data_IF_527920105320
#
_entry.id   IF_527920105320
#
_cell.length_a   1.000
_cell.length_b   1.000
_cell.length_c   1.000
_cell.angle_alpha   90.00
_cell.angle_beta   90.00
_cell.angle_gamma   90.00
#
_symmetry.space_group_name_H-M   'P 1'
#
loop_
_entity.id
_entity.type
_entity.pdbx_description
1 polymer ?
#
# COMPACT_ATOMS: atom_id res chain seq x y z
N UNK A 1 27.70 -40.58 -2.94
CA UNK A 1 26.48 -40.62 -3.12
C UNK A 1 25.99 -40.08 -1.50
N UNK A 2 26.46 -40.48 -0.45
CA UNK A 2 26.23 -39.85 0.85
C UNK A 2 25.63 -38.87 1.23
N UNK A 3 26.94 -37.50 0.37
CA UNK A 3 26.95 -36.29 0.71
C UNK A 3 26.08 -35.00 0.39
N UNK A 4 25.46 -35.72 -0.98
CA UNK A 4 24.65 -35.09 -1.75
C UNK A 4 23.18 -35.49 -1.23
N UNK A 5 22.75 -36.64 -0.83
CA UNK A 5 21.48 -37.03 0.35
C UNK A 5 21.41 -36.05 1.14
N UNK A 6 22.48 -35.43 2.24
CA UNK A 6 22.59 -34.67 3.06
C UNK A 6 22.46 -33.05 2.84
N UNK A 7 23.16 -32.87 1.45
CA UNK A 7 22.63 -31.57 1.18
C UNK A 7 21.48 -31.49 0.90
N UNK A 8 20.39 -32.14 -0.09
CA UNK A 8 19.18 -32.65 0.28
C UNK A 8 18.58 -32.46 1.45
N UNK A 9 18.81 -33.42 2.30
CA UNK A 9 18.09 -32.95 3.47
C UNK A 9 17.85 -31.73 4.20
N UNK A 10 18.80 -31.67 3.97
CA UNK A 10 19.59 -29.56 4.77
C UNK A 10 18.54 -28.43 4.14
N UNK A 11 18.71 -28.83 2.59
CA UNK A 11 17.99 -27.66 1.68
C UNK A 11 16.03 -28.37 2.68
N UNK A 12 15.36 -29.60 2.04
CA UNK A 12 14.46 -29.56 2.54
C UNK A 12 14.07 -28.52 3.85
N UNK A 13 15.12 -29.14 5.00
CA UNK A 13 14.77 -28.53 6.46
C UNK A 13 14.89 -27.09 6.29
N UNK A 14 15.26 -26.64 5.84
CA UNK A 14 15.60 -25.15 5.26
C UNK A 14 14.38 -24.81 4.19
N UNK A 15 14.00 -25.21 3.05
CA UNK A 15 12.42 -25.04 2.78
C UNK A 15 11.06 -25.23 4.11
N UNK A 16 11.26 -26.40 4.47
CA UNK A 16 10.26 -26.68 5.64
C UNK A 16 10.67 -25.30 6.60
N UNK A 17 11.57 -25.29 7.23
CA UNK A 17 11.68 -23.94 8.13
C UNK A 17 11.09 -22.52 7.23
N UNK A 18 11.31 -22.12 6.43
CA UNK A 18 10.79 -20.66 5.59
C UNK A 18 9.02 -21.24 5.32
N UNK A 19 8.75 -22.22 4.96
CA UNK A 19 7.33 -21.90 4.66
C UNK A 19 6.97 -21.87 6.11
N UNK A 20 6.67 -22.99 7.21
CA UNK A 20 6.53 -22.28 8.81
C UNK A 20 6.67 -20.79 8.93
N UNK A 21 8.01 -20.22 9.08
CA UNK A 21 8.36 -19.09 9.00
C UNK A 21 6.96 -17.95 8.48
N UNK A 22 6.36 -18.58 6.94
CA UNK A 22 5.47 -17.93 6.31
C UNK A 22 4.19 -17.83 6.63
N UNK A 23 3.78 -19.20 7.57
CA UNK A 23 2.35 -19.86 7.79
C UNK A 23 2.10 -19.08 8.98
N UNK A 24 2.91 -19.56 9.75
CA UNK A 24 2.46 -19.41 11.52
C UNK A 24 2.76 -18.03 12.08
N UNK A 25 1.33 -17.40 12.15
CA UNK A 25 0.58 -16.18 12.78
C UNK A 25 1.72 -15.43 13.86
N UNK A 26 2.49 -15.99 14.96
CA UNK A 26 3.31 -15.98 16.16
C UNK A 26 4.57 -15.28 15.10
N UNK A 27 4.83 -15.94 14.02
CA UNK A 27 6.14 -15.44 13.28
C UNK A 27 6.07 -14.21 12.29
N UNK A 28 5.00 -13.63 12.66
CA UNK A 28 4.79 -12.24 12.03
C UNK A 28 5.12 -11.10 12.07
N UNK A 29 5.68 -11.05 13.58
CA UNK A 29 6.80 -9.98 13.72
C UNK A 29 7.51 -10.33 13.02
N UNK A 30 8.61 -11.35 13.69
CA UNK A 30 9.83 -11.97 13.38
C UNK A 30 10.17 -11.12 11.56
N UNK A 31 9.09 -11.77 11.27
CA UNK A 31 9.04 -11.73 9.54
C UNK A 31 9.42 -10.24 8.92
N UNK A 32 8.11 -9.90 9.61
CA UNK A 32 8.58 -8.55 9.34
C UNK A 32 9.93 -7.72 9.35
N UNK A 33 10.63 -7.88 10.32
CA UNK A 33 11.58 -7.24 10.81
C UNK A 33 12.65 -7.73 9.95
N UNK A 34 12.88 -9.34 9.14
CA UNK A 34 13.26 -9.54 8.58
C UNK A 34 13.23 -8.63 6.99
N UNK A 35 11.88 -8.64 6.65
CA UNK A 35 11.76 -7.96 4.98
C UNK A 35 11.90 -6.83 5.22
N UNK A 36 11.49 -5.80 6.19
CA UNK A 36 12.01 -4.62 6.33
C UNK A 36 13.43 -4.39 6.34
N UNK A 37 14.56 -4.88 6.52
CA UNK A 37 16.05 -4.96 6.72
C UNK A 37 15.97 -5.37 5.58
N UNK A 38 15.67 -6.35 4.62
CA UNK A 38 16.09 -6.18 3.21
C UNK A 38 15.48 -5.53 2.23
N UNK A 39 14.32 -4.68 2.57
CA UNK A 39 13.85 -3.56 1.81
C UNK A 39 14.96 -2.30 2.46
N UNK A 40 15.14 -2.29 3.75
CA UNK A 40 16.28 -1.21 3.81
C UNK A 40 17.58 -1.25 2.93
N UNK A 41 18.34 -2.88 2.89
CA UNK A 41 19.37 -2.97 2.45
C UNK A 41 19.23 -2.94 1.21
N UNK A 42 18.25 -3.44 0.30
CA UNK A 42 17.98 -2.74 -1.26
C UNK A 42 17.41 -1.70 -1.52
N UNK A 43 17.50 -0.52 -0.81
CA UNK A 43 17.26 0.72 -0.74
C UNK A 43 18.69 1.23 -0.95
N UNK A 44 19.13 0.58 0.14
CA UNK A 44 20.55 1.88 0.23
C UNK A 44 21.49 1.45 -0.38
N UNK A 45 21.45 0.44 -1.22
CA UNK A 45 22.48 -0.41 -2.40
C UNK A 45 22.11 0.29 -3.55
N UNK A 46 20.81 0.68 -3.76
CA UNK A 46 19.86 1.18 -4.77
C UNK A 46 20.04 0.35 -6.28
N UNK A 47 20.32 -1.33 -5.26
CA UNK A 47 19.22 -2.36 -5.73
C UNK A 47 18.09 -2.60 -6.66
N UNK A 48 17.10 -1.62 -6.37
CA UNK A 48 15.65 -1.58 -7.01
C UNK A 48 15.68 -0.26 -7.75
N UNK A 49 15.50 -0.78 -9.18
CA UNK A 49 14.92 -0.03 -10.14
C UNK A 49 13.76 0.93 -10.72
N UNK A 50 12.85 0.62 -9.15
CA UNK A 50 11.92 1.39 -8.72
C UNK A 50 11.92 2.30 -7.97
N UNK A 51 10.37 2.87 -7.82
CA UNK A 51 10.52 3.61 -6.61
C UNK A 51 10.36 2.65 -5.08
N UNK A 52 11.29 3.56 -4.05
CA UNK A 52 10.64 2.87 -2.92
C UNK A 52 9.24 3.20 -2.00
N UNK A 53 8.68 3.29 -2.86
CA UNK A 53 7.39 3.53 -2.70
C UNK A 53 6.46 2.31 -2.40
N UNK A 54 5.74 2.24 -1.31
CA UNK A 54 4.87 1.09 -0.96
C UNK A 54 3.78 1.68 -0.36
N UNK A 55 2.85 0.75 -0.01
CA UNK A 55 1.07 1.16 0.61
C UNK A 55 0.55 2.55 -0.23
N UNK A 56 0.74 2.40 -1.04
CA UNK A 56 0.35 3.55 -2.27
C UNK A 56 -1.36 3.47 -1.90
N UNK A 57 -1.69 4.77 -1.39
CA UNK A 57 -3.63 4.74 -1.48
C UNK A 57 -3.99 6.04 -1.53
N UNK A 58 -4.83 5.76 -2.41
CA UNK A 58 -5.83 6.82 -2.26
C UNK A 58 -7.32 7.32 -1.25
N UNK A 59 -7.16 8.42 -0.56
CA UNK A 59 -7.78 8.69 0.44
C UNK A 59 -8.99 9.48 -0.06
N UNK A 60 -10.22 9.77 0.34
CA UNK A 60 -11.32 10.50 0.01
C UNK A 60 -11.26 11.82 0.65
N UNK A 61 -11.59 12.90 -0.41
CA UNK A 61 -11.56 14.10 0.24
C UNK A 61 -12.60 14.79 0.98
N UNK A 62 -12.99 16.15 1.10
CA UNK A 62 -14.02 16.72 1.00
C UNK A 62 -15.10 17.10 -0.02
N UNK A 63 -14.33 17.06 -1.48
CA UNK A 63 -14.94 17.39 -2.57
C UNK A 63 -14.05 16.02 -3.38
N UNK A 64 -14.77 15.13 -3.38
CA UNK A 64 -14.21 14.01 -4.54
C UNK A 64 -13.94 13.91 -5.82
N UNK A 65 -14.74 15.08 -6.55
CA UNK A 65 -15.10 15.17 -7.65
C UNK A 65 -13.92 16.07 -8.01
N UNK A 66 -13.17 17.25 -7.64
CA UNK A 66 -12.52 17.80 -7.68
C UNK A 66 -10.91 17.69 -6.98
N UNK A 67 -10.63 16.65 -6.19
CA UNK A 67 -9.61 16.56 -5.49
C UNK A 67 -9.13 15.02 -5.00
N UNK A 68 -8.22 14.86 -4.58
CA UNK A 68 -7.51 13.20 -4.07
C UNK A 68 -6.61 13.46 -3.16
N UNK A 69 -6.60 13.44 -2.30
CA UNK A 69 -5.16 12.88 -1.11
C UNK A 69 -4.95 11.47 -1.69
N UNK A 70 -3.68 11.60 -2.00
CA UNK A 70 -2.51 9.92 -2.34
C UNK A 70 -1.57 10.41 -1.01
N UNK A 71 -1.46 9.19 -0.56
CA UNK A 71 -0.35 8.64 0.52
C UNK A 71 0.33 7.16 0.33
N UNK A 72 2.15 7.30 0.33
CA UNK A 72 2.52 6.67 0.21
C UNK A 72 3.31 6.30 1.58
N UNK A 73 4.07 4.99 1.63
CA UNK A 73 5.27 4.85 2.80
C UNK A 73 7.12 4.86 1.69
N UNK A 74 8.10 5.41 2.32
CA UNK A 74 9.37 5.22 1.47
C UNK A 74 9.94 5.07 3.07
N UNK A 75 11.32 4.24 2.55
CA UNK A 75 12.56 4.35 3.60
C UNK A 75 13.61 5.62 3.12
N UNK A 76 13.35 6.50 2.35
CA UNK A 76 13.89 7.62 2.02
C UNK A 76 13.45 8.69 2.92
N UNK A 77 14.75 9.34 3.25
CA UNK A 77 14.56 10.46 3.95
C UNK A 77 14.24 11.69 3.16
N UNK A 78 14.26 11.69 2.06
CA UNK A 78 14.12 12.46 1.27
C UNK A 78 12.73 13.21 1.04
N UNK A 79 12.96 14.79 1.72
CA UNK A 79 12.22 16.05 1.64
C UNK A 79 11.27 16.42 0.04
N UNK A 80 11.70 15.93 -1.25
CA UNK A 80 11.39 15.66 -2.65
C UNK A 80 10.53 14.75 -3.10
N UNK A 81 10.11 14.48 -2.02
CA UNK A 81 8.75 13.46 -2.22
C UNK A 81 7.75 14.24 -2.73
N UNK A 82 6.86 13.45 -3.93
CA UNK A 82 5.78 13.93 -5.07
C UNK A 82 5.12 13.62 -5.74
N UNK A 83 3.83 13.44 -5.90
CA UNK A 83 2.96 12.53 -6.66
C UNK A 83 2.52 13.56 -8.27
N UNK A 84 2.49 12.80 -9.29
CA UNK A 84 2.56 13.02 -10.37
C UNK A 84 1.22 12.59 -11.07
N UNK A 85 0.15 13.76 -11.71
CA UNK A 85 -0.78 13.58 -12.32
C UNK A 85 -0.70 13.52 -13.68
N UNK A 86 -2.09 12.52 -14.35
CA UNK A 86 -2.17 13.40 -15.80
C UNK A 86 -3.23 12.90 -16.05
N UNK A 87 -4.12 13.69 -16.94
CA UNK A 87 -5.34 12.86 -17.60
C UNK A 87 -5.35 11.52 -18.53
N UNK A 88 -5.87 10.60 -18.45
CA UNK A 88 -5.57 9.25 -19.01
C UNK A 88 -5.07 9.42 -20.44
N UNK A 89 -4.21 8.81 -20.81
CA UNK A 89 -3.88 8.87 -22.44
C UNK A 89 -2.98 10.50 -22.98
N UNK A 90 -3.01 11.59 -22.05
CA UNK A 90 -2.38 12.97 -22.45
C UNK A 90 -0.73 12.20 -21.46
N UNK A 91 0.00 13.35 -22.33
CA UNK A 91 1.66 13.30 -21.67
C UNK A 91 1.81 14.37 -21.10
N UNK A 92 1.26 15.66 -20.82
CA UNK A 92 1.39 16.49 -19.79
C UNK A 92 0.58 16.13 -18.81
N UNK A 93 1.78 16.31 -17.71
CA UNK A 93 1.02 16.28 -15.95
C UNK A 93 1.12 17.30 -15.22
N UNK A 94 1.07 17.46 -14.37
CA UNK A 94 1.39 17.81 -13.28
C UNK A 94 1.57 17.13 -12.07
N UNK A 95 2.65 18.17 -11.30
CA UNK A 95 3.43 17.32 -10.51
C UNK A 95 3.06 18.48 -9.20
N UNK A 96 2.57 17.67 -8.09
CA UNK A 96 2.13 17.97 -6.94
C UNK A 96 3.16 17.84 -5.43
N UNK A 97 3.75 18.82 -4.85
CA UNK A 97 4.86 18.30 -4.01
C UNK A 97 4.47 17.37 -2.54
N UNK A 98 4.77 16.46 -2.01
CA UNK A 98 3.95 15.97 -0.84
C UNK A 98 4.41 16.82 0.49
N UNK A 99 3.82 16.72 1.83
CA UNK A 99 4.45 16.79 3.12
C UNK A 99 4.89 15.20 3.09
N UNK A 100 6.00 15.18 4.08
CA UNK A 100 6.44 14.22 4.62
C UNK A 100 6.45 14.38 6.42
N UNK A 101 6.07 12.89 6.91
CA UNK A 101 6.32 12.90 8.29
C UNK A 101 6.79 11.29 8.74
N UNK A 102 7.44 11.15 9.73
CA UNK A 102 7.89 10.08 10.18
C UNK A 102 6.98 9.59 11.16
N UNK A 103 7.56 8.12 10.75
CA UNK A 103 6.70 7.16 11.82
C UNK A 103 7.63 6.13 11.94
N UNK A 104 7.92 5.89 13.51
CA UNK A 104 9.19 4.94 14.07
C UNK A 104 8.55 4.07 14.79
N UNK A 105 8.26 2.64 14.88
CA UNK A 105 8.22 1.49 15.23
C UNK A 105 9.29 -0.40 15.30
N UNK A 106 9.56 -0.80 16.75
CA UNK A 106 10.00 -0.77 16.71
C UNK A 106 11.87 -1.62 16.32
N UNK A 107 11.74 -0.04 16.08
CA UNK A 107 13.30 0.13 15.41
C UNK A 107 13.48 0.24 13.96
N UNK A 108 12.57 0.30 13.41
CA UNK A 108 12.17 0.35 11.59
C UNK A 108 11.33 1.72 11.83
N UNK A 109 11.93 2.71 11.17
CA UNK A 109 11.55 4.50 10.27
C UNK A 109 11.00 4.36 9.62
N UNK A 110 10.14 4.86 9.22
CA UNK A 110 9.36 5.34 7.75
C UNK A 110 8.96 6.36 7.74
N UNK A 111 8.95 6.50 6.45
CA UNK A 111 8.52 8.56 5.92
C UNK A 111 6.75 8.22 5.11
N UNK A 112 6.25 8.53 5.69
CA UNK A 112 4.84 9.09 5.13
C UNK A 112 4.58 10.10 4.53
N UNK A 113 4.74 10.12 3.56
CA UNK A 113 4.15 11.30 2.41
C UNK A 113 2.68 11.41 2.05
N UNK A 114 2.42 12.71 1.93
CA UNK A 114 0.98 12.82 1.63
C UNK A 114 1.21 14.15 0.43
N UNK A 115 0.48 13.78 -0.94
CA UNK A 115 0.30 15.21 -1.63
C UNK A 115 -1.71 15.27 -2.04
N UNK A 116 -1.60 15.94 -1.93
CA UNK A 116 -3.37 16.25 -1.98
C UNK A 116 -3.61 17.65 -3.64
N UNK A 117 -3.83 16.20 -4.32
CA UNK A 117 -3.99 17.01 -5.69
C UNK A 117 -5.63 17.83 -5.42
N UNK A 118 -5.63 18.56 -6.49
CA UNK A 118 -6.66 19.40 -6.51
C UNK A 118 -6.72 19.94 -8.01
N UNK A 119 -8.25 20.62 -8.39
CA UNK A 119 -7.91 20.93 -9.81
C UNK A 119 -8.48 19.96 -10.45
N UNK A 120 -8.80 18.85 -10.26
CA UNK A 120 -9.15 17.88 -11.12
C UNK A 120 -10.95 17.83 -11.72
N UNK A 121 -10.93 17.58 -12.93
CA UNK A 121 -12.38 17.77 -13.80
C UNK A 121 -13.40 16.52 -13.03
N UNK A 122 -14.61 16.69 -12.78
CA UNK A 122 -15.37 15.80 -12.50
C UNK A 122 -15.47 14.50 -13.55
N UNK A 123 -16.19 13.98 -13.25
CA UNK A 123 -16.25 12.10 -14.24
C UNK A 123 -15.08 11.99 -15.24
N UNK A 124 -13.67 12.35 -14.53
CA UNK A 124 -12.73 12.02 -15.61
C UNK A 124 -12.06 10.96 -14.85
N UNK A 125 -11.13 10.35 -16.28
CA UNK A 125 -10.35 9.23 -16.39
C UNK A 125 -8.65 9.87 -15.89
N UNK A 126 -7.82 9.63 -14.57
CA UNK A 126 -6.57 10.15 -14.27
C UNK A 126 -5.80 9.23 -14.29
N UNK A 127 -4.09 9.31 -14.57
CA UNK A 127 -3.52 8.86 -14.11
C UNK A 127 -2.55 9.04 -13.08
N UNK A 128 -1.93 8.58 -11.76
CA UNK A 128 -0.88 8.97 -10.54
C UNK A 128 0.68 8.12 -10.70
N UNK A 129 1.50 8.44 -10.33
CA UNK A 129 2.37 7.92 -9.92
C UNK A 129 2.90 8.87 -8.62
N UNK A 130 3.97 7.97 -7.54
CA UNK A 130 4.57 8.64 -6.62
C UNK A 130 5.92 8.59 -6.26
N UNK A 131 6.50 9.00 -5.60
CA UNK A 131 7.65 8.92 -5.50
C UNK A 131 8.31 10.25 -5.01
N UNK A 132 9.82 10.41 -5.84
CA UNK A 132 10.30 11.75 -5.95
C UNK A 132 11.11 12.06 -7.27
N UNK A 133 12.13 13.19 -6.82
CA UNK A 133 12.80 13.81 -8.47
C UNK A 133 13.47 12.14 -9.23
N UNK A 134 13.92 11.38 -8.62
CA UNK A 134 14.61 10.51 -9.30
C UNK A 134 13.88 9.53 -9.78
N UNK A 135 13.32 8.53 -9.06
CA UNK A 135 12.81 7.81 -9.17
C UNK A 135 11.51 7.38 -8.97
N UNK A 136 9.95 7.16 -9.24
CA UNK A 136 8.61 7.32 -9.41
C UNK A 136 8.20 6.04 -9.65
N UNK A 137 7.24 5.41 -8.37
CA UNK A 137 5.97 4.29 -9.20
C UNK A 137 5.68 4.40 -10.50
N UNK A 138 5.04 3.08 -10.97
CA UNK A 138 4.41 2.73 -12.47
C UNK A 138 2.99 4.18 -12.37
N UNK A 139 2.34 3.84 -13.21
CA UNK A 139 1.24 4.65 -13.32
C UNK A 139 -0.15 4.19 -12.63
N UNK A 140 -1.09 4.38 -11.55
CA UNK A 140 -1.82 3.69 -11.30
C UNK A 140 -3.11 4.97 -11.67
N UNK A 141 -4.23 3.65 -12.24
CA UNK A 141 -5.38 4.75 -11.89
C UNK A 141 -6.33 5.87 -11.23
N UNK A 142 -6.73 7.18 -11.19
CA UNK A 142 -7.57 7.45 -10.39
C UNK A 142 -8.88 7.83 -11.30
N UNK A 143 -10.14 7.47 -11.00
CA UNK A 143 -10.91 8.28 -11.18
C UNK A 143 -11.87 9.41 -10.51
N UNK A 144 -12.17 10.56 -11.16
CA UNK A 144 -12.90 11.36 -10.20
C UNK A 144 -14.68 10.79 -10.29
N UNK A 145 -15.37 11.26 -9.53
CA UNK A 145 -16.62 10.85 -9.86
C UNK A 145 -16.97 11.74 -10.36
N UNK A 146 -18.71 11.21 -11.64
CA UNK A 146 -19.65 12.20 -12.17
C UNK A 146 -20.89 13.03 -10.84
N UNK A 147 -21.21 13.70 -11.12
CA UNK A 147 -22.58 13.90 -10.91
C UNK A 147 -23.72 12.57 -10.58
N UNK A 148 -24.16 12.37 -9.77
CA UNK A 148 -25.09 11.16 -9.74
C UNK A 148 -25.33 10.17 -8.66
N UNK A 149 -25.42 9.15 -8.87
CA UNK A 149 -25.80 7.98 -7.63
C UNK A 149 -24.03 7.35 -7.97
N UNK A 150 -24.01 7.22 -7.02
CA UNK A 150 -22.13 6.32 -6.69
C UNK A 150 -22.76 5.21 -5.68
N UNK A 151 -21.47 4.02 -5.61
CA UNK A 151 -21.73 2.83 -4.60
C UNK A 151 -20.51 2.78 -3.60
N UNK A 152 -20.78 2.16 -2.63
CA UNK A 152 -19.62 2.12 -2.16
C UNK A 152 -19.39 0.97 -1.25
N UNK A 153 -18.59 0.20 -0.70
CA UNK A 153 -17.94 -0.88 0.29
C UNK A 153 -18.18 -0.38 1.97
N UNK A 154 -18.59 -0.40 2.75
CA UNK A 154 -18.66 -0.59 4.19
C UNK A 154 -18.09 -2.12 4.84
N UNK A 155 -16.69 -1.52 5.28
CA UNK A 155 -16.20 -2.79 6.12
C UNK A 155 -16.35 -2.40 7.59
N UNK A 156 -17.20 -3.31 8.57
CA UNK A 156 -17.28 -2.96 10.08
C UNK A 156 -15.77 -2.76 10.50
N UNK A 157 -15.36 -3.98 10.71
CA UNK A 157 -14.32 -4.42 11.45
C UNK A 157 -13.14 -5.39 10.40
N UNK A 158 -12.13 -5.03 10.96
CA UNK A 158 -10.77 -5.98 9.77
C UNK A 158 -9.75 -6.60 10.43
N UNK A 159 -9.64 -5.89 11.56
CA UNK A 159 -8.72 -6.56 12.41
C UNK A 159 -8.63 -8.03 12.65
N UNK A 160 -7.99 -8.75 12.54
CA UNK A 160 -7.80 -10.19 12.85
C UNK A 160 -6.00 -10.83 13.19
N UNK A 161 -5.88 -11.87 13.41
CA UNK A 161 -4.47 -12.45 13.77
C UNK A 161 -3.66 -12.44 12.89
N UNK A 162 -4.37 -12.79 11.66
CA UNK A 162 -3.23 -12.96 10.65
C UNK A 162 -3.55 -12.46 9.61
N UNK A 163 -4.47 -11.64 9.34
CA UNK A 163 -5.40 -10.61 8.37
C UNK A 163 -5.84 -11.68 6.81
N UNK A 164 -5.70 -12.47 6.85
CA UNK A 164 -6.06 -14.09 5.84
C UNK A 164 -7.61 -14.26 5.73
N UNK A 165 -8.45 -13.23 6.64
CA UNK A 165 -9.77 -13.91 6.62
C UNK A 165 -10.39 -12.20 5.97
N UNK A 166 -9.55 -11.15 6.28
CA UNK A 166 -9.84 -9.86 5.83
C UNK A 166 -9.30 -9.87 4.03
N UNK A 167 -8.28 -10.12 4.02
CA UNK A 167 -7.74 -10.10 2.52
C UNK A 167 -8.85 -11.25 1.43
N UNK A 168 -9.35 -12.41 2.07
CA UNK A 168 -10.44 -13.16 1.01
C UNK A 168 -11.63 -12.27 1.16
N UNK A 169 -12.21 -11.65 2.06
CA UNK A 169 -13.32 -11.35 2.37
C UNK A 169 -13.14 -9.66 1.64
N UNK A 170 -11.91 -8.81 1.64
CA UNK A 170 -12.21 -7.63 0.59
C UNK A 170 -11.97 -7.67 -0.81
N UNK A 171 -10.91 -8.73 -1.23
CA UNK A 171 -10.80 -8.98 -3.00
C UNK A 171 -11.69 -9.55 -2.69
N UNK A 172 -12.80 -10.35 -2.31
CA UNK A 172 -13.88 -11.08 -3.14
C UNK A 172 -15.17 -10.24 -3.47
N UNK A 173 -15.11 -9.16 -2.08
CA UNK A 173 -15.90 -8.19 -2.79
C UNK A 173 -15.77 -7.19 -3.74
N UNK A 174 -14.42 -6.53 -3.45
CA UNK A 174 -13.88 -5.55 -5.03
C UNK A 174 -13.80 -6.42 -6.25
N UNK A 175 -14.01 -7.96 -6.43
CA UNK A 175 -13.87 -8.27 -7.44
C UNK A 175 -15.56 -8.60 -7.96
N UNK A 176 -16.71 -9.19 -6.81
CA UNK A 176 -18.20 -9.08 -7.15
C UNK A 176 -18.67 -7.27 -7.09
N UNK A 177 -18.11 -6.13 -6.83
CA UNK A 177 -18.35 -5.33 -7.23
C UNK A 177 -17.64 -4.32 -7.79
N UNK A 178 -16.80 -4.23 -8.72
CA UNK A 178 -16.18 -4.09 -9.85
C UNK A 178 -16.09 -2.18 -10.07
N UNK A 179 -17.13 -2.11 -9.62
CA UNK A 179 -17.69 -0.44 -10.08
C UNK A 179 -17.57 0.39 -8.84
N UNK A 180 -17.70 0.06 -7.87
CA UNK A 180 -17.68 0.43 -6.47
C UNK A 180 -16.57 1.91 -6.47
N UNK A 181 -17.06 2.78 -5.81
CA UNK A 181 -16.48 4.29 -6.70
C UNK A 181 -15.74 4.82 -5.24
N UNK A 182 -15.98 4.07 -3.88
CA UNK A 182 -14.97 3.94 -2.24
C UNK A 182 -15.32 3.39 -1.91
N UNK A 183 -14.81 2.97 -0.99
CA UNK A 183 -14.84 2.34 0.37
C UNK A 183 -14.51 2.85 2.00
N UNK A 184 -15.54 2.43 2.52
CA UNK A 184 -15.24 3.19 4.21
C UNK A 184 -14.87 1.57 5.21
N UNK A 185 -13.95 1.90 5.99
CA UNK A 185 -13.94 0.74 6.79
C UNK A 185 -14.24 1.65 7.82
N UNK A 186 -14.97 1.53 9.03
CA UNK A 186 -15.74 2.02 10.15
C UNK A 186 -14.75 1.49 11.42
N UNK A 187 -13.40 1.67 11.52
CA UNK A 187 -12.72 0.66 12.24
C UNK A 187 -12.36 -0.15 12.55
N UNK A 188 -11.50 -0.40 14.04
CA UNK A 188 -10.74 -1.46 14.28
C UNK A 188 -9.58 -2.10 13.00
N UNK A 189 -9.18 -1.37 12.36
CA UNK A 189 -8.44 -1.51 10.87
C UNK A 189 -7.16 -2.84 11.46
N UNK A 190 -6.66 -2.67 12.53
CA UNK A 190 -5.61 -3.39 12.73
C UNK A 190 -6.14 -3.82 14.68
N UNK A 191 -5.21 -4.65 15.23
CA UNK A 191 -5.26 -4.79 16.36
C UNK A 191 -4.80 -4.17 17.51
N UNK A 192 -3.56 -3.83 16.81
CA UNK A 192 -3.04 -2.66 17.75
C UNK A 192 -1.83 -1.56 16.44
N UNK A 193 -2.69 -0.47 16.37
CA UNK A 193 -2.13 0.53 16.16
C UNK A 193 -0.55 0.89 15.86
N UNK A 194 0.19 0.41 17.24
CA UNK A 194 1.75 0.78 17.49
C UNK A 194 2.14 -0.45 16.71
N UNK A 195 1.83 -1.23 16.05
CA UNK A 195 2.48 -3.07 15.55
C UNK A 195 2.54 -2.47 13.60
N UNK A 196 3.41 -2.09 13.50
CA UNK A 196 3.95 -1.45 12.08
C UNK A 196 3.63 -2.83 10.83
N UNK A 197 3.41 -3.77 11.48
CA UNK A 197 3.74 -5.09 10.84
C UNK A 197 2.13 -5.62 10.51
N UNK A 198 1.38 -5.39 11.70
CA UNK A 198 -0.47 -4.96 11.27
C UNK A 198 -0.93 -4.04 10.34
N UNK A 199 -0.48 -3.06 10.34
CA UNK A 199 -0.53 -2.27 9.07
C UNK A 199 -0.03 -2.71 7.46
N UNK A 200 1.03 -3.39 7.94
CA UNK A 200 1.92 -3.66 5.86
C UNK A 200 0.81 -4.95 5.79
N UNK A 201 0.82 -5.90 6.89
CA UNK A 201 -0.71 -6.87 6.59
C UNK A 201 -2.37 -6.29 6.22
N UNK A 202 -2.17 -5.13 6.46
CA UNK A 202 -3.86 -4.96 6.14
C UNK A 202 -3.86 -4.41 4.67
N UNK A 203 -2.67 -3.46 4.64
CA UNK A 203 -2.14 -3.32 3.47
C UNK A 203 -1.99 -4.18 2.28
N UNK A 204 -1.32 -5.08 2.58
CA UNK A 204 -1.62 -6.53 1.75
C UNK A 204 -2.16 -6.85 0.96
N UNK A 205 -3.64 -6.70 2.09
CA UNK A 205 -4.91 -7.24 2.04
C UNK A 205 -5.85 -6.49 1.29
N UNK A 206 -5.17 -5.33 0.68
CA UNK A 206 -5.88 -4.15 -0.36
C UNK A 206 -5.08 -4.29 -1.55
N UNK A 207 -4.26 -4.69 -1.40
CA UNK A 207 -3.33 -4.71 -2.66
C UNK A 207 -3.93 -4.75 -4.00
N UNK A 208 -3.49 -3.80 -4.91
CA UNK A 208 -4.04 -3.64 -6.29
C UNK A 208 -5.71 -3.18 -6.00
N UNK A 209 -6.46 -2.41 -4.91
CA UNK A 209 -7.38 -2.28 -4.35
C UNK A 209 -7.14 -0.87 -4.43
N UNK A 210 -6.34 -0.60 -3.44
CA UNK A 210 -6.27 0.85 -2.76
C UNK A 210 -5.88 2.02 -3.23
N UNK A 211 -5.04 1.09 -4.19
CA UNK A 211 -3.88 1.99 -5.03
C UNK A 211 -5.11 2.71 -6.18
N UNK A 212 -5.91 2.49 -6.27
CA UNK A 212 -7.35 2.88 -7.65
C UNK A 212 -8.42 3.15 -7.19
N UNK A 213 -9.02 2.76 -5.45
CA UNK A 213 -10.43 2.43 -4.89
C UNK A 213 -9.81 3.56 -3.95
N UNK A 214 -10.89 4.53 -3.97
CA UNK A 214 -9.97 5.52 -2.55
C UNK A 214 -11.03 5.37 -1.12
N UNK A 215 -10.15 5.25 -0.06
CA UNK A 215 -11.06 4.73 1.34
C UNK A 215 -10.85 6.15 1.91
N UNK A 216 -12.16 5.63 2.89
CA UNK A 216 -12.52 6.79 4.03
C UNK A 216 -12.23 6.25 5.15
N UNK A 217 -11.63 6.12 5.48
CA UNK A 217 -10.74 5.80 6.97
C UNK A 217 -11.83 6.09 7.99
N UNK A 218 -12.45 5.55 9.20
CA UNK A 218 -12.78 6.07 10.27
C UNK A 218 -11.93 5.54 11.63
N UNK A 219 -11.56 6.30 12.17
CA UNK A 219 -10.34 5.72 13.31
C UNK A 219 -11.37 5.71 14.76
#
# INVERSE_FOLDING_TARGET
>A
MKRRKYVLTAVMFLIAALVICFTLPQLAEPRFQVENKIRSLLHRYDLTSRADAYEIRQIMTQDPSTSRTLMWQSQDEDNRALAEIRKKGEKASQVVPATSSVFTDNGVTRHLHTAMVTGLTPGTSYEYRVGNDRKRSPWMPLETPAQGSFSALIFPDSQSADYSGWKALAQKAFKDHPDVSFFVNMGDLVDNGEHAYQWDAWFDALQGVIERIPVAPLL
#
